data_IF_709316062308
#
_entry.id   IF_709316062308
#
_cell.length_a   1.000
_cell.length_b   1.000
_cell.length_c   1.000
_cell.angle_alpha   90.00
_cell.angle_beta   90.00
_cell.angle_gamma   90.00
#
_symmetry.space_group_name_H-M   'P 1'
#
loop_
_entity.id
_entity.type
_entity.pdbx_description
1 polymer ?
#
# COMPACT_ATOMS: atom_id res chain seq x y z
N UNK A 1 15.50 14.18 1.03
CA UNK A 1 14.79 13.23 1.46
C UNK A 1 12.73 13.63 1.61
N UNK A 2 12.11 13.27 1.61
CA UNK A 2 10.52 13.24 1.19
C UNK A 2 10.41 12.51 2.67
N UNK A 3 9.08 13.28 3.13
CA UNK A 3 8.35 12.57 4.68
C UNK A 3 9.32 11.65 5.72
N UNK A 4 10.43 12.27 5.88
CA UNK A 4 11.01 11.91 7.12
C UNK A 4 10.38 12.26 8.62
N UNK A 5 9.76 12.75 8.60
CA UNK A 5 8.80 13.21 9.96
C UNK A 5 7.57 12.89 9.86
N UNK A 6 7.35 11.66 10.96
CA UNK A 6 5.90 11.18 10.70
C UNK A 6 4.60 12.12 11.32
N UNK A 7 3.63 12.73 10.41
CA UNK A 7 2.96 13.44 10.97
C UNK A 7 1.34 12.80 10.74
N UNK A 8 0.51 12.67 11.74
CA UNK A 8 -0.89 12.13 11.70
C UNK A 8 -1.51 13.07 10.96
N UNK A 9 -1.31 14.83 11.17
CA UNK A 9 -2.33 16.09 10.76
C UNK A 9 -1.55 16.90 10.23
N UNK A 10 -1.44 17.92 10.03
CA UNK A 10 -0.48 19.04 9.75
C UNK A 10 -0.40 19.75 11.14
N UNK A 11 -1.25 19.55 12.14
CA UNK A 11 -1.26 20.34 13.44
C UNK A 11 0.22 20.28 14.65
N UNK A 12 0.87 20.97 14.23
CA UNK A 12 1.73 21.33 15.92
C UNK A 12 1.18 21.48 17.15
N UNK A 13 1.85 21.36 18.30
CA UNK A 13 1.67 21.92 19.24
C UNK A 13 2.93 22.29 19.90
N UNK A 14 3.18 23.70 20.01
CA UNK A 14 4.32 24.32 20.86
C UNK A 14 4.08 25.18 22.23
N UNK A 15 4.72 24.81 22.50
CA UNK A 15 4.59 24.84 24.25
C UNK A 15 5.82 24.99 25.28
N UNK A 16 5.93 24.57 26.34
CA UNK A 16 7.21 24.61 27.20
C UNK A 16 7.87 23.41 27.23
N UNK A 17 6.90 22.21 26.62
CA UNK A 17 7.74 21.17 26.16
C UNK A 17 8.87 20.90 24.89
N UNK A 18 8.42 22.13 24.17
CA UNK A 18 8.77 22.05 22.72
C UNK A 18 7.90 21.61 21.98
N UNK A 19 8.44 21.29 20.48
CA UNK A 19 7.46 21.67 19.62
C UNK A 19 7.06 19.92 19.10
N UNK A 20 5.92 19.76 19.42
CA UNK A 20 5.38 18.38 18.97
C UNK A 20 4.13 18.20 18.10
N UNK A 21 4.00 17.30 17.70
CA UNK A 21 2.64 16.79 16.63
C UNK A 21 2.61 15.19 16.88
N UNK A 22 1.05 14.74 16.49
CA UNK A 22 0.71 13.74 16.87
C UNK A 22 1.28 12.78 15.48
N UNK A 23 1.74 11.84 15.75
CA UNK A 23 2.37 10.54 14.57
C UNK A 23 1.12 9.52 14.47
N UNK A 24 1.15 8.95 13.24
CA UNK A 24 0.41 8.12 12.70
C UNK A 24 -0.03 7.43 13.90
N UNK A 25 -1.23 6.34 13.73
CA UNK A 25 -1.41 5.32 14.89
C UNK A 25 -0.74 3.90 14.39
N UNK A 26 -0.26 3.25 15.17
CA UNK A 26 0.37 2.14 15.03
C UNK A 26 -0.05 1.70 13.46
N UNK A 27 1.09 0.26 12.84
CA UNK A 27 0.50 0.03 11.71
C UNK A 27 -0.75 -0.85 11.40
N UNK A 28 -1.23 -1.87 12.78
CA UNK A 28 -2.34 -2.29 13.21
C UNK A 28 -3.87 -1.18 13.32
N UNK A 29 -3.72 -0.27 14.08
CA UNK A 29 -4.97 0.82 14.42
C UNK A 29 -4.89 1.46 12.94
N UNK A 30 -4.05 1.50 11.98
CA UNK A 30 -3.94 2.33 10.66
C UNK A 30 -4.85 1.53 9.61
N UNK A 31 -4.57 0.14 9.57
CA UNK A 31 -5.37 -0.58 8.93
C UNK A 31 -6.66 -1.85 9.34
N UNK A 32 -6.97 -1.51 10.46
CA UNK A 32 -7.74 -2.86 10.94
C UNK A 32 -8.88 -2.61 10.31
N UNK A 33 -9.81 -1.29 9.84
CA UNK A 33 -10.90 -1.04 9.65
C UNK A 33 -10.50 -1.62 8.43
N UNK A 34 -9.99 -1.32 7.04
CA UNK A 34 -9.74 -2.27 6.02
C UNK A 34 -9.52 -3.72 6.00
N UNK A 35 -9.16 -4.21 7.04
CA UNK A 35 -8.65 -6.09 6.87
C UNK A 35 -9.96 -5.97 7.21
N UNK A 36 -10.85 -5.50 8.38
CA UNK A 36 -12.42 -6.05 8.21
C UNK A 36 -12.93 -5.62 7.64
N UNK A 37 -13.11 -4.37 6.53
CA UNK A 37 -13.99 -3.99 5.39
C UNK A 37 -13.49 -5.11 4.15
N UNK A 38 -12.43 -5.88 3.92
CA UNK A 38 -12.20 -6.69 3.02
C UNK A 38 -12.44 -8.34 3.04
N UNK A 39 -12.25 -8.51 4.52
CA UNK A 39 -12.90 -9.78 5.05
C UNK A 39 -14.50 -10.24 4.59
N UNK A 40 -15.07 -8.74 5.06
CA UNK A 40 -16.77 -8.81 5.40
C UNK A 40 -16.85 -9.03 3.37
N UNK A 41 -16.31 -8.02 2.51
CA UNK A 41 -16.75 -8.30 1.31
C UNK A 41 -16.49 -9.49 0.58
N UNK A 42 -15.45 -10.41 0.73
CA UNK A 42 -14.66 -11.32 0.45
C UNK A 42 -16.10 -12.71 0.96
N UNK A 43 -16.72 -12.53 1.87
CA UNK A 43 -17.71 -13.46 2.56
C UNK A 43 -18.49 -13.25 1.83
N UNK A 44 -19.27 -11.95 1.57
CA UNK A 44 -20.28 -11.11 1.19
C UNK A 44 -20.33 -11.81 -0.35
N UNK A 45 -19.47 -11.57 -0.81
CA UNK A 45 -19.69 -12.14 -2.24
C UNK A 45 -19.40 -13.62 -2.64
N UNK A 46 -19.14 -14.46 -1.50
CA UNK A 46 -19.55 -15.83 -1.85
C UNK A 46 -20.70 -15.72 -1.58
N UNK A 47 -21.03 -15.48 -0.11
CA UNK A 47 -22.39 -15.81 0.31
C UNK A 47 -23.60 -15.58 -0.58
N UNK A 48 -23.77 -14.68 -1.45
CA UNK A 48 -24.21 -13.73 -1.89
C UNK A 48 -24.28 -13.76 -3.88
N UNK A 49 -23.59 -14.45 -4.04
CA UNK A 49 -22.53 -14.37 -5.64
C UNK A 49 -22.66 -12.95 -6.21
N UNK A 50 -22.01 -12.26 -5.56
CA UNK A 50 -21.85 -11.19 -5.70
C UNK A 50 -20.43 -10.99 -6.22
N UNK A 51 -20.07 -10.36 -7.23
CA UNK A 51 -18.68 -9.96 -7.93
C UNK A 51 -17.85 -9.02 -6.84
N UNK A 52 -16.93 -9.75 -6.59
CA UNK A 52 -15.58 -8.92 -5.90
C UNK A 52 -15.12 -7.37 -6.08
N UNK A 53 -14.73 -6.51 -5.47
CA UNK A 53 -14.30 -5.50 -5.40
C UNK A 53 -12.75 -5.35 -5.77
N UNK A 54 -12.19 -6.21 -6.00
CA UNK A 54 -10.85 -6.84 -6.63
C UNK A 54 -10.73 -7.93 -7.22
N UNK A 55 -10.38 -7.73 -8.36
CA UNK A 55 -10.11 -8.88 -9.51
C UNK A 55 -8.57 -9.68 -9.26
N UNK A 56 -8.57 -10.50 -9.63
CA UNK A 56 -7.70 -11.25 -9.42
C UNK A 56 -6.25 -10.70 -10.20
N UNK A 57 -6.86 -10.06 -11.60
CA UNK A 57 -5.96 -9.65 -12.54
C UNK A 57 -4.36 -8.52 -11.79
N UNK A 58 -5.21 -7.87 -10.80
CA UNK A 58 -4.74 -7.14 -9.78
C UNK A 58 -3.57 -7.46 -9.37
N UNK A 59 -3.64 -8.61 -8.42
CA UNK A 59 -2.91 -9.36 -7.65
C UNK A 59 -1.73 -9.95 -8.59
N UNK A 60 -2.33 -10.13 -9.87
CA UNK A 60 -0.96 -10.74 -10.70
C UNK A 60 0.11 -9.62 -11.31
N UNK A 61 -0.51 -8.24 -11.24
CA UNK A 61 0.26 -6.89 -11.80
C UNK A 61 1.11 -6.59 -10.93
N UNK A 62 0.60 -6.53 -9.34
CA UNK A 62 1.17 -6.45 -8.24
C UNK A 62 2.40 -7.40 -8.29
N UNK A 63 2.39 -8.95 -8.34
CA UNK A 63 3.49 -9.65 -8.43
C UNK A 63 3.98 -9.25 -9.47
N UNK A 64 4.08 -8.98 -10.65
CA UNK A 64 4.78 -8.43 -11.37
C UNK A 64 5.78 -7.36 -11.25
N UNK A 65 5.45 -6.38 -10.55
CA UNK A 65 6.09 -4.86 -10.07
C UNK A 65 6.97 -5.48 -9.15
N UNK A 66 6.40 -6.69 -8.01
CA UNK A 66 7.28 -6.94 -6.89
C UNK A 66 8.82 -7.95 -7.12
N UNK A 67 8.50 -8.50 -8.44
CA UNK A 67 9.73 -9.31 -8.77
C UNK A 67 10.83 -8.22 -9.82
N UNK A 68 9.97 -7.41 -10.62
CA UNK A 68 10.89 -6.49 -10.93
C UNK A 68 12.09 -5.46 -9.91
N UNK A 69 11.03 -4.92 -8.86
CA UNK A 69 11.46 -4.41 -8.19
C UNK A 69 12.48 -5.63 -7.00
N UNK A 70 12.56 -6.63 -6.85
CA UNK A 70 12.97 -7.48 -6.40
C UNK A 70 14.90 -7.64 -7.30
N UNK A 71 13.92 -8.04 -8.70
CA UNK A 71 15.40 -8.30 -9.64
C UNK A 71 16.50 -6.89 -9.55
N UNK A 72 15.47 -5.56 -10.03
CA UNK A 72 16.33 -4.38 -9.92
C UNK A 72 16.84 -4.14 -8.63
N UNK A 73 16.83 -4.27 -7.30
CA UNK A 73 17.62 -4.22 -6.42
C UNK A 73 18.86 -5.67 -6.62
N UNK A 74 18.80 -6.76 -7.15
CA UNK A 74 19.63 -7.65 -7.12
C UNK A 74 20.82 -7.55 -7.94
N UNK A 75 20.36 -6.26 -9.07
CA UNK A 75 21.20 -6.64 -10.29
C UNK A 75 21.93 -4.88 -10.42
N UNK A 76 20.65 -4.38 -10.14
CA UNK A 76 21.26 -2.59 -10.06
C UNK A 76 20.96 -2.06 -11.26
N UNK A 77 19.82 -3.16 -12.37
CA UNK A 77 19.64 -2.58 -13.34
C UNK A 77 18.06 -2.35 -13.45
N UNK A 78 17.44 -1.33 -13.98
CA UNK A 78 16.01 -0.75 -14.09
C UNK A 78 15.51 -1.74 -14.76
N UNK A 79 14.36 -2.54 -14.50
CA UNK A 79 13.77 -3.39 -15.52
C UNK A 79 12.33 -2.74 -15.98
N UNK A 80 12.71 -2.82 -17.32
CA UNK A 80 11.57 -1.56 -18.45
C UNK A 80 9.92 -2.32 -18.90
N UNK A 81 9.13 -1.76 -18.94
CA UNK A 81 8.00 -2.18 -19.85
C UNK A 81 7.05 -1.20 -20.54
N UNK A 82 6.89 -2.32 -21.63
CA UNK A 82 5.70 -1.42 -22.40
C UNK A 82 4.48 -0.80 -22.03
N UNK A 83 3.90 -0.20 -22.68
CA UNK A 83 2.62 0.51 -22.35
C UNK A 83 1.36 -0.53 -22.06
N UNK A 84 1.85 -1.58 -22.30
CA UNK A 84 0.71 -2.89 -22.40
C UNK A 84 1.03 -3.77 -20.92
N UNK A 85 1.83 -3.22 -20.06
CA UNK A 85 2.91 -3.98 -19.18
C UNK A 85 3.67 -5.17 -19.03
N UNK A 86 4.04 -5.39 -20.85
CA UNK A 86 5.33 -6.47 -21.12
C UNK A 86 6.68 -6.00 -20.55
N UNK A 87 7.32 -7.05 -20.59
CA UNK A 87 8.96 -6.70 -20.21
C UNK A 87 9.25 -6.39 -21.21
N UNK A 88 10.30 -5.61 -21.33
CA UNK A 88 10.93 -4.78 -22.52
C UNK A 88 12.54 -5.69 -21.70
N UNK A 89 12.93 -6.62 -22.93
CA UNK A 89 14.28 -7.14 -22.85
C UNK A 89 14.97 -6.63 -23.04
#
# INVERSE_FOLDING_TARGET
MVNVIPKQNNVVLADKLGMRHEVQPEYWQRFEDAFALEANEFVEAIVKNKTLPLRLETGITVMKIGQALQQALLTREVTRFDEKGERLN
#
